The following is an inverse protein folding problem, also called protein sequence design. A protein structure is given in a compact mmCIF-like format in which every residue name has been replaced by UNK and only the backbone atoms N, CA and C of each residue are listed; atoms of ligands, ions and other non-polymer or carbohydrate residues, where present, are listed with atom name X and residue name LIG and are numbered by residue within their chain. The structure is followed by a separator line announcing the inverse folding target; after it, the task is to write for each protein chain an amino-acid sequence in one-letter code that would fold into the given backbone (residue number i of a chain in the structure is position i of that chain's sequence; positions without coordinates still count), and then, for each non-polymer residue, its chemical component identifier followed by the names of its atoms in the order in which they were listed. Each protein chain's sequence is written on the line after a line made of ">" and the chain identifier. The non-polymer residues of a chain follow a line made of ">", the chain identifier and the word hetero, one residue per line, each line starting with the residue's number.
data_IF_985557458211
#
_entry.id   IF_985557458211
#
_cell.length_a   1.000
_cell.length_b   1.000
_cell.length_c   1.000
_cell.angle_alpha   90.00
_cell.angle_beta   90.00
_cell.angle_gamma   90.00
#
_symmetry.space_group_name_H-M   'P 1'
#
loop_
_entity.id
_entity.type
_entity.pdbx_description
1 polymer ?
#
# COMPACT_ATOMS: atom_id res chain seq x y z
N UNK A 1 -3.41 17.05 35.76
CA UNK A 1 -3.52 16.66 34.09
C UNK A 1 -2.24 16.23 33.46
N UNK A 2 -1.92 14.89 33.21
CA UNK A 2 -0.42 14.93 32.61
C UNK A 2 -1.03 14.27 31.06
N UNK A 3 -0.25 15.41 30.41
CA UNK A 3 -0.21 15.11 29.03
C UNK A 3 -0.24 13.67 28.28
N UNK A 4 -0.78 12.65 28.25
CA UNK A 4 -0.68 11.60 27.30
C UNK A 4 0.06 11.75 26.09
N UNK A 5 1.44 11.83 26.46
CA UNK A 5 1.67 11.47 25.00
C UNK A 5 1.47 10.14 23.80
N UNK A 6 1.06 10.36 23.15
CA UNK A 6 0.69 9.37 22.01
C UNK A 6 1.89 8.69 21.35
N UNK A 7 2.54 7.89 21.54
CA UNK A 7 3.58 7.27 21.56
C UNK A 7 3.48 6.44 20.55
N UNK A 8 2.69 5.94 19.96
CA UNK A 8 2.43 5.12 19.00
C UNK A 8 3.48 4.25 18.54
N UNK A 9 3.88 3.15 18.97
CA UNK A 9 5.10 2.08 18.83
C UNK A 9 4.50 1.83 16.95
N UNK A 10 5.82 2.67 16.55
CA UNK A 10 6.28 2.16 14.99
C UNK A 10 6.24 0.85 14.53
N UNK A 11 5.40 0.10 14.46
CA UNK A 11 5.29 -1.39 13.69
C UNK A 11 5.76 -1.36 12.40
N UNK A 12 6.78 -1.61 12.19
CA UNK A 12 7.57 -1.87 10.70
C UNK A 12 7.05 -3.42 10.13
N UNK A 13 6.40 -3.24 9.22
CA UNK A 13 5.39 -4.39 8.59
C UNK A 13 6.81 -4.92 8.00
N UNK A 14 6.97 -6.37 8.67
CA UNK A 14 7.88 -7.06 7.41
C UNK A 14 7.68 -6.90 5.82
N UNK A 15 6.57 -6.43 5.62
CA UNK A 15 6.38 -5.96 3.94
C UNK A 15 6.76 -4.46 3.26
N UNK A 16 6.76 -3.43 4.64
CA UNK A 16 7.76 -2.92 3.95
C UNK A 16 8.14 -1.65 4.78
N UNK A 17 9.87 -1.65 4.41
CA UNK A 17 10.29 -0.28 5.44
C UNK A 17 10.82 1.03 3.91
N UNK A 18 10.33 2.20 4.36
CA UNK A 18 10.30 3.20 3.65
C UNK A 18 10.24 3.46 2.47
N UNK A 19 9.30 4.08 2.05
CA UNK A 19 8.75 5.66 1.01
C UNK A 19 10.13 6.64 0.87
N UNK A 20 10.59 6.48 -0.22
CA UNK A 20 11.02 7.32 -0.70
C UNK A 20 10.51 8.71 -1.12
N UNK A 21 11.15 9.64 -0.70
CA UNK A 21 10.48 10.91 -0.48
C UNK A 21 10.71 11.64 -1.90
N UNK A 22 9.37 11.74 -2.59
CA UNK A 22 9.68 13.17 -3.24
C UNK A 22 9.31 14.71 -2.87
N UNK A 23 10.09 15.25 -2.62
CA UNK A 23 9.94 16.60 -2.49
C UNK A 23 9.83 16.96 -3.79
N UNK A 24 8.63 17.69 -4.44
CA UNK A 24 8.83 18.89 -5.28
C UNK A 24 8.91 20.20 -4.94
N UNK A 25 10.28 20.23 -5.11
CA UNK A 25 10.24 22.02 -5.21
C UNK A 25 9.90 22.88 -6.40
N UNK A 26 8.90 23.16 -6.30
CA UNK A 26 8.57 24.69 -7.31
C UNK A 26 8.73 25.61 -6.62
N UNK A 27 9.60 26.75 -6.44
CA UNK A 27 9.80 27.96 -6.05
C UNK A 27 10.24 28.65 -7.54
N UNK A 28 8.61 29.50 -7.72
CA UNK A 28 8.82 30.21 -9.08
C UNK A 28 7.39 30.89 -9.31
N UNK A 29 6.82 31.76 -8.30
CA UNK A 29 6.25 33.15 -9.26
C UNK A 29 5.85 34.36 -7.37
N UNK A 30 6.56 35.19 -8.01
CA UNK A 30 6.11 36.51 -7.40
C UNK A 30 4.80 36.74 -6.55
N UNK A 31 4.77 37.50 -5.52
CA UNK A 31 3.68 38.62 -5.30
C UNK A 31 2.64 39.18 -6.08
N UNK A 32 1.51 39.42 -6.03
CA UNK A 32 1.24 40.87 -5.12
C UNK A 32 0.31 40.91 -3.86
N UNK A 33 0.29 42.04 -3.25
CA UNK A 33 -0.57 42.14 -2.02
C UNK A 33 -2.01 42.48 -2.43
N UNK A 34 -2.99 42.70 -1.35
CA UNK A 34 -3.92 43.52 -1.10
C UNK A 34 -4.52 43.52 0.11
N UNK A 35 -4.73 44.48 0.52
CA UNK A 35 -5.24 44.72 2.07
C UNK A 35 -6.92 43.59 2.42
N UNK A 36 -7.24 43.71 3.32
CA UNK A 36 -8.92 43.43 3.34
C UNK A 36 -9.90 44.66 3.48
N UNK A 37 -10.48 44.85 2.76
CA UNK A 37 -11.76 46.01 2.68
C UNK A 37 -13.30 45.20 3.33
N UNK A 38 -13.42 45.80 4.74
CA UNK A 38 -14.60 45.78 5.39
C UNK A 38 -15.50 46.07 4.41
N UNK A 39 -16.59 44.93 5.02
CA UNK A 39 -18.19 44.94 4.76
C UNK A 39 -18.77 44.97 5.38
N UNK A 40 -19.47 46.36 5.42
CA UNK A 40 -21.06 46.79 6.23
C UNK A 40 -22.10 46.57 5.41
N UNK A 41 -23.00 46.37 5.95
CA UNK A 41 -24.77 46.48 5.36
C UNK A 41 -25.19 45.52 4.07
N UNK A 42 -26.20 45.04 4.60
CA UNK A 42 -27.34 44.91 4.41
C UNK A 42 -27.69 44.66 2.33
N UNK A 43 -29.10 43.90 2.58
CA UNK A 43 -30.13 43.74 1.86
C UNK A 43 -30.14 42.50 0.68
N UNK A 44 -31.12 41.53 0.92
CA UNK A 44 -32.28 40.96 0.42
C UNK A 44 -32.17 40.82 -1.52
N UNK A 45 -32.69 39.86 -1.67
CA UNK A 45 -33.51 39.19 -2.74
C UNK A 45 -33.30 37.85 -3.65
N UNK A 46 -33.79 37.26 -3.99
CA UNK A 46 -34.35 35.84 -4.83
C UNK A 46 -32.84 36.27 -5.90
N UNK A 47 -32.84 34.87 -6.56
CA UNK A 47 -33.57 34.53 -7.87
C UNK A 47 -32.53 33.14 -7.97
N UNK A 48 -33.06 31.83 -8.17
CA UNK A 48 -32.69 30.32 -9.11
C UNK A 48 -31.99 30.23 -9.90
N UNK A 49 -30.91 29.67 -9.60
CA UNK A 49 -30.23 29.28 -10.74
C UNK A 49 -29.67 27.57 -11.17
N UNK A 50 -30.50 26.48 -11.52
CA UNK A 50 -30.17 24.93 -12.20
C UNK A 50 -28.82 24.47 -12.25
N UNK A 51 -28.89 23.61 -11.50
CA UNK A 51 -27.73 22.46 -12.10
C UNK A 51 -26.43 22.71 -12.51
N UNK A 52 -25.25 22.04 -12.13
CA UNK A 52 -25.30 20.94 -12.43
C UNK A 52 -24.87 19.59 -11.31
N UNK A 53 -25.45 18.73 -11.59
CA UNK A 53 -25.19 17.41 -10.85
C UNK A 53 -23.49 17.03 -11.13
N UNK A 54 -22.92 17.38 -10.52
CA UNK A 54 -21.48 16.82 -10.20
C UNK A 54 -21.71 15.31 -10.30
N UNK A 55 -21.44 14.87 -11.39
CA UNK A 55 -21.98 13.49 -11.90
C UNK A 55 -20.18 12.82 -11.57
N UNK A 56 -20.24 12.65 -10.15
CA UNK A 56 -18.93 11.76 -9.95
C UNK A 56 -18.59 10.98 -10.87
N UNK A 57 -17.72 11.45 -11.33
CA UNK A 57 -17.46 10.17 -12.94
C UNK A 57 -16.51 8.86 -11.88
N UNK A 58 -17.42 8.53 -11.10
CA UNK A 58 -16.77 6.81 -10.90
C UNK A 58 -15.80 6.56 -11.75
N UNK A 59 -14.68 6.55 -11.89
CA UNK A 59 -13.60 5.82 -12.77
C UNK A 59 -14.36 4.57 -13.01
N UNK A 60 -14.18 3.52 -14.44
CA UNK A 60 -14.83 2.39 -14.83
C UNK A 60 -14.23 1.76 -14.39
N UNK A 61 -15.21 0.71 -12.98
CA UNK A 61 -14.34 -0.79 -12.51
C UNK A 61 -14.32 -1.53 -13.17
N UNK A 62 -13.01 -1.63 -13.56
CA UNK A 62 -12.28 -2.63 -14.52
C UNK A 62 -12.74 -4.13 -14.21
N UNK A 63 -13.02 -5.07 -15.01
CA UNK A 63 -13.53 -6.06 -14.19
C UNK A 63 -12.95 -6.43 -13.39
N UNK A 64 -12.96 -7.21 -12.35
CA UNK A 64 -12.23 -8.08 -11.40
C UNK A 64 -11.20 -8.39 -11.53
N UNK A 65 -12.29 -9.76 -12.80
CA UNK A 65 -11.36 -10.60 -13.69
C UNK A 65 -9.62 -10.30 -14.12
N UNK A 66 -9.90 -8.87 -14.30
CA UNK A 66 -9.01 -8.59 -15.42
C UNK A 66 -7.74 -8.12 -13.98
N UNK A 67 -8.05 -7.57 -13.28
CA UNK A 67 -7.22 -7.13 -11.58
C UNK A 67 -6.49 -8.36 -11.54
N UNK A 68 -6.98 -9.59 -11.31
CA UNK A 68 -6.84 -10.97 -10.42
C UNK A 68 -5.89 -11.53 -11.78
N UNK A 69 -5.75 -11.71 -12.73
CA UNK A 69 -4.89 -12.02 -13.97
C UNK A 69 -3.55 -11.06 -13.87
N UNK A 70 -3.78 -9.83 -13.71
CA UNK A 70 -3.00 -8.60 -14.19
C UNK A 70 -1.44 -9.17 -12.65
N UNK A 71 -1.95 -9.72 -11.63
CA UNK A 71 -1.55 -9.89 -10.27
C UNK A 71 -0.78 -11.29 -10.46
N UNK A 72 -1.03 -12.41 -11.57
CA UNK A 72 -0.38 -13.58 -11.45
C UNK A 72 0.68 -13.05 -11.90
N UNK A 73 2.24 -13.87 -11.48
CA UNK A 73 3.14 -13.97 -11.75
C UNK A 73 4.10 -14.12 -10.68
N UNK A 74 5.92 -13.52 -11.25
CA UNK A 74 6.71 -13.34 -10.16
C UNK A 74 6.96 -11.43 -10.64
N UNK A 75 6.87 -11.08 -9.22
CA UNK A 75 7.16 -9.82 -8.43
C UNK A 75 8.19 -10.04 -8.13
N UNK A 76 8.91 -8.51 -7.73
CA UNK A 76 10.59 -8.73 -6.92
C UNK A 76 10.48 -7.47 -6.42
N UNK A 77 11.06 -6.72 -5.51
CA UNK A 77 11.74 -5.51 -5.01
C UNK A 77 12.63 -5.87 -4.48
N UNK A 78 13.44 -4.47 -3.84
CA UNK A 78 14.81 -4.46 -3.13
C UNK A 78 14.35 -4.22 -1.65
N UNK A 79 13.53 -4.53 -1.15
CA UNK A 79 13.23 -4.07 0.04
C UNK A 79 14.07 -5.13 1.14
N UNK A 80 14.01 -4.92 2.72
CA UNK A 80 15.11 -5.42 3.19
C UNK A 80 16.10 -6.72 2.85
N UNK A 81 16.83 -6.39 1.75
CA UNK A 81 17.46 -7.33 1.09
C UNK A 81 16.99 -8.14 -0.39
N UNK A 82 15.51 -8.19 -0.79
CA UNK A 82 14.94 -8.39 -1.64
C UNK A 82 13.92 -9.52 -1.31
N UNK A 83 12.39 -9.05 -2.05
CA UNK A 83 11.79 -9.72 -2.22
C UNK A 83 11.63 -10.58 -3.48
N UNK A 84 11.35 -11.68 -3.48
CA UNK A 84 10.44 -12.44 -4.68
C UNK A 84 9.18 -13.11 -4.06
N UNK A 85 8.04 -12.66 -4.96
CA UNK A 85 6.59 -13.11 -4.48
C UNK A 85 6.26 -13.68 -5.93
N UNK A 86 6.18 -15.24 -5.92
CA UNK A 86 5.67 -15.59 -6.63
C UNK A 86 4.04 -16.19 -6.80
N UNK A 87 3.29 -15.20 -7.59
CA UNK A 87 1.39 -15.34 -7.25
C UNK A 87 0.98 -16.22 -8.52
N UNK A 88 0.09 -17.30 -8.33
CA UNK A 88 -0.32 -18.14 -8.78
C UNK A 88 -1.64 -18.55 -8.89
N UNK A 89 -2.63 -18.66 -10.14
CA UNK A 89 -3.95 -18.32 -10.71
C UNK A 89 -4.69 -19.46 -9.56
N UNK A 90 -4.26 -20.69 -8.96
CA UNK A 90 -4.74 -21.16 -8.00
C UNK A 90 -5.15 -20.94 -6.58
N UNK A 91 -4.45 -19.31 -6.36
CA UNK A 91 -4.72 -19.03 -5.51
C UNK A 91 -3.79 -18.94 -4.46
N UNK A 92 -2.84 -19.17 -4.56
CA UNK A 92 -1.34 -19.33 -3.78
C UNK A 92 -0.02 -18.80 -4.13
N UNK A 93 0.47 -18.66 -3.06
CA UNK A 93 1.54 -17.30 -3.13
C UNK A 93 2.52 -17.83 -2.41
N UNK A 94 4.00 -17.75 -2.94
CA UNK A 94 5.07 -18.00 -2.37
C UNK A 94 6.20 -17.03 -2.33
N UNK A 95 6.66 -16.54 -1.13
CA UNK A 95 7.34 -15.20 -0.77
C UNK A 95 8.44 -15.74 -0.26
N UNK A 96 9.71 -15.28 -1.14
CA UNK A 96 11.21 -15.47 -0.58
C UNK A 96 11.60 -14.01 -0.20
N UNK A 97 11.96 -14.25 1.59
CA UNK A 97 12.70 -13.04 1.48
C UNK A 97 14.17 -13.18 2.36
N UNK A 98 15.06 -12.23 1.39
CA UNK A 98 16.18 -12.24 1.93
C UNK A 98 16.53 -11.30 3.06
N UNK A 99 16.69 -11.60 4.09
CA UNK A 99 17.11 -10.83 5.33
C UNK A 99 18.22 -10.19 5.44
N UNK A 100 18.49 -8.28 6.00
CA UNK A 100 19.64 -7.98 5.94
C UNK A 100 19.59 -7.47 7.67
N UNK A 101 21.02 -6.65 7.75
CA UNK A 101 21.15 -6.70 9.43
C UNK A 101 20.92 -7.44 10.22
N UNK A 102 20.42 -7.11 11.49
CA UNK A 102 19.95 -7.86 12.86
C UNK A 102 19.23 -9.03 12.09
N UNK A 103 18.61 -8.58 11.71
CA UNK A 103 17.44 -9.72 11.14
C UNK A 103 17.76 -10.99 10.56
N UNK A 104 19.16 -10.87 9.97
CA UNK A 104 19.81 -12.25 9.55
C UNK A 104 20.21 -13.21 10.64
N UNK A 105 20.33 -12.55 11.97
CA UNK A 105 20.37 -13.56 13.11
C UNK A 105 19.34 -14.46 13.20
N UNK A 106 18.00 -14.26 12.77
CA UNK A 106 17.08 -14.98 12.63
C UNK A 106 16.90 -15.90 11.44
N UNK A 107 17.65 -15.57 10.41
CA UNK A 107 17.45 -16.80 9.14
C UNK A 107 18.29 -16.12 8.14
N UNK A 108 18.71 -16.71 6.99
CA UNK A 108 19.17 -15.90 5.96
C UNK A 108 18.23 -15.18 4.68
N UNK A 109 17.06 -16.85 4.82
CA UNK A 109 16.20 -16.15 3.72
C UNK A 109 15.21 -16.91 4.52
N UNK A 110 13.95 -16.11 4.66
CA UNK A 110 12.82 -16.83 5.04
C UNK A 110 11.89 -16.85 3.65
N UNK A 111 10.80 -18.18 3.35
CA UNK A 111 10.09 -18.62 2.26
C UNK A 111 8.63 -18.31 2.98
N UNK A 112 7.55 -17.58 2.77
CA UNK A 112 6.63 -17.84 3.22
C UNK A 112 5.21 -18.38 2.11
N UNK A 113 4.28 -19.04 2.77
CA UNK A 113 3.45 -19.64 1.87
C UNK A 113 2.06 -18.96 2.48
N UNK A 114 1.41 -18.64 1.19
CA UNK A 114 -0.07 -18.00 1.33
C UNK A 114 -0.84 -18.62 0.30
N UNK A 115 -1.90 -18.49 0.95
CA UNK A 115 -3.53 -18.25 0.29
C UNK A 115 -3.56 -16.66 -0.05
N UNK A 116 -4.31 -16.51 -1.27
CA UNK A 116 -4.75 -14.73 -1.84
C UNK A 116 -5.87 -15.04 -2.64
N UNK A 117 -7.16 -14.16 -2.37
CA UNK A 117 -7.70 -13.66 -2.88
C UNK A 117 -7.82 -12.08 -3.09
N UNK A 118 -9.14 -11.88 -4.27
CA UNK A 118 -9.25 -10.20 -4.69
C UNK A 118 -10.16 -10.41 -4.80
N UNK A 119 -10.82 -9.22 -4.03
CA UNK A 119 -12.11 -8.60 -3.69
C UNK A 119 -12.35 -7.17 -3.71
N UNK A 120 -13.46 -6.97 -4.98
CA UNK A 120 -13.06 -5.94 -5.27
C UNK A 120 -11.70 -4.84 -5.82
N UNK A 121 -11.53 -4.07 -4.88
CA UNK A 121 -9.95 -3.41 -5.18
C UNK A 121 -9.35 -3.75 -4.04
N UNK A 122 -9.62 -5.20 -2.75
CA UNK A 122 -8.84 -5.86 -2.19
C UNK A 122 -8.06 -7.01 -2.64
N UNK A 123 -7.01 -7.31 -1.75
CA UNK A 123 -6.11 -8.42 -1.99
C UNK A 123 -6.65 -8.79 -0.20
N UNK A 124 -6.47 -10.00 -0.27
CA UNK A 124 -6.43 -10.47 0.64
C UNK A 124 -5.55 -11.98 0.79
N UNK A 125 -4.56 -11.53 2.46
CA UNK A 125 -3.48 -12.70 2.39
C UNK A 125 -3.89 -13.45 3.83
N UNK A 126 -3.72 -14.75 3.34
CA UNK A 126 -3.49 -15.54 4.56
C UNK A 126 -2.28 -16.67 4.58
N UNK A 127 -1.10 -16.30 5.29
CA UNK A 127 -0.34 -16.97 5.68
C UNK A 127 -0.71 -18.57 6.18
N UNK A 128 0.22 -19.28 5.75
CA UNK A 128 -0.57 -20.90 5.98
C UNK A 128 0.92 -21.48 6.58
N UNK A 129 2.13 -21.41 6.05
CA UNK A 129 3.36 -21.53 6.88
C UNK A 129 4.75 -21.18 6.52
N UNK A 130 5.68 -20.93 6.76
CA UNK A 130 7.43 -20.61 6.23
C UNK A 130 7.99 -21.05 6.93
N UNK A 131 8.93 -21.49 6.03
CA UNK A 131 10.84 -21.83 6.41
C UNK A 131 11.89 -20.84 6.16
N UNK A 132 12.53 -21.09 7.32
CA UNK A 132 12.68 -21.72 8.10
C UNK A 132 11.31 -21.39 9.43
N UNK A 133 11.16 -22.73 10.25
CA UNK A 133 9.72 -22.21 10.89
C UNK A 133 10.06 -22.16 12.29
N UNK A 134 11.31 -21.62 12.70
CA UNK A 134 11.36 -21.14 14.10
C UNK A 134 11.02 -19.61 13.96
N UNK A 135 12.00 -18.75 12.47
CA UNK A 135 11.87 -17.35 11.92
C UNK A 135 10.31 -17.23 11.50
N UNK A 136 9.28 -18.32 10.73
CA UNK A 136 8.41 -17.71 10.48
C UNK A 136 7.35 -17.70 11.82
N UNK A 137 8.05 -18.53 12.68
CA UNK A 137 7.05 -18.38 14.02
C UNK A 137 7.03 -17.14 14.71
N UNK A 138 8.19 -16.35 14.36
CA UNK A 138 8.47 -15.19 15.23
C UNK A 138 7.91 -14.18 14.16
N UNK A 139 7.92 -14.33 13.05
CA UNK A 139 7.22 -13.37 12.04
C UNK A 139 5.71 -13.28 12.23
N UNK A 140 4.96 -14.86 12.01
CA UNK A 140 3.27 -14.77 13.02
C UNK A 140 3.25 -13.91 14.13
N UNK A 141 3.58 -13.71 14.95
CA UNK A 141 3.94 -13.18 16.23
C UNK A 141 4.17 -11.87 15.74
N UNK A 142 4.46 -11.64 15.43
CA UNK A 142 4.63 -10.06 15.27
C UNK A 142 3.45 -9.43 14.38
N UNK A 143 2.98 -10.08 13.08
CA UNK A 143 2.88 -9.28 11.75
C UNK A 143 1.36 -9.80 11.95
N UNK A 144 1.11 -11.13 12.81
CA UNK A 144 -0.15 -12.13 12.61
C UNK A 144 -0.11 -13.16 10.94
N UNK A 145 -1.26 -13.36 10.83
CA UNK A 145 -1.43 -14.77 9.67
C UNK A 145 -2.05 -14.44 8.74
N UNK A 146 -2.97 -13.24 8.49
CA UNK A 146 -3.84 -12.53 7.85
C UNK A 146 -3.56 -10.84 7.17
N UNK A 147 -3.54 -10.38 6.24
CA UNK A 147 -3.48 -9.19 5.54
C UNK A 147 -4.29 -8.90 5.01
N UNK A 148 -4.46 -8.10 4.84
CA UNK A 148 -5.62 -6.97 3.64
C UNK A 148 -5.02 -5.61 3.09
N UNK A 149 -4.96 -5.85 1.94
CA UNK A 149 -3.97 -4.84 1.09
C UNK A 149 -5.36 -4.21 -0.16
N UNK A 150 -5.31 -2.97 0.10
CA UNK A 150 -5.43 -2.08 -1.09
C UNK A 150 -5.01 -1.81 -2.17
N UNK A 151 -5.54 -2.38 -3.34
CA UNK A 151 -5.03 -2.52 -4.61
C UNK A 151 -5.01 -1.12 -5.27
N UNK A 152 -4.13 -0.28 -5.63
CA UNK A 152 -3.60 1.47 -5.84
C UNK A 152 -3.15 1.13 -7.20
N UNK A 153 -2.70 0.14 -7.45
CA UNK A 153 -2.23 -0.11 -9.11
C UNK A 153 -1.33 -1.60 -9.44
N UNK A 154 -2.28 -2.07 -10.25
CA UNK A 154 -1.06 -3.19 -10.94
C UNK A 154 -1.66 -3.47 -12.32
N UNK A 155 -0.10 -3.42 -13.47
CA UNK A 155 0.20 -3.62 -14.64
C UNK A 155 0.76 -4.40 -15.19
N UNK A 156 1.42 -4.60 -16.12
CA UNK A 156 2.26 -5.73 -16.64
C UNK A 156 3.30 -5.78 -16.42
N UNK A 157 4.17 -4.02 -15.46
CA UNK A 157 5.46 -4.42 -14.97
C UNK A 157 5.74 -3.47 -13.83
N UNK A 158 4.16 -3.44 -12.96
CA UNK A 158 4.28 -2.40 -11.25
C UNK A 158 3.01 -3.14 -10.96
N UNK A 159 3.55 -3.21 -9.92
CA UNK A 159 2.12 -3.94 -8.54
C UNK A 159 2.42 -2.73 -7.25
N UNK A 160 0.99 -2.05 -6.98
CA UNK A 160 1.54 -1.31 -6.18
C UNK A 160 0.00 -1.38 -4.83
N UNK A 161 0.63 -1.83 -4.08
CA UNK A 161 -0.23 -2.44 -2.81
C UNK A 161 -0.39 -1.32 -1.47
N UNK A 162 -1.38 -1.42 -0.81
CA UNK A 162 -1.61 -0.28 0.63
C UNK A 162 -1.98 -1.33 1.48
N UNK A 163 -1.03 -2.04 2.78
CA UNK A 163 -1.68 -2.33 3.54
C UNK A 163 -2.63 -1.71 4.51
N UNK A 164 -3.44 -2.28 5.02
CA UNK A 164 -4.86 -1.48 5.36
C UNK A 164 -4.25 -1.57 6.96
N UNK A 165 -3.74 -2.55 7.41
CA UNK A 165 -3.19 -2.28 8.99
C UNK A 165 -2.29 -1.20 9.56
N UNK A 166 -1.50 -0.86 8.70
CA UNK A 166 -0.52 -0.02 8.84
C UNK A 166 -0.54 1.40 7.88
N UNK A 167 -1.00 1.40 6.76
CA UNK A 167 -0.86 1.98 5.46
C UNK A 167 0.40 2.03 4.99
N UNK A 168 1.24 0.86 5.24
CA UNK A 168 2.30 0.48 4.58
C UNK A 168 1.94 0.40 2.52
N UNK A 169 2.87 1.06 2.10
CA UNK A 169 2.89 1.29 0.62
C UNK A 169 3.92 0.12 -0.12
N UNK A 170 3.61 -1.20 -0.73
CA UNK A 170 4.50 -1.81 -1.30
C UNK A 170 4.97 -1.79 -2.99
N UNK A 171 5.54 -1.63 -3.07
CA UNK A 171 6.28 -1.35 -4.47
C UNK A 171 7.19 -2.99 -4.90
N UNK A 172 6.39 -3.38 -5.98
CA UNK A 172 6.45 -4.66 -6.95
C UNK A 172 6.96 -4.22 -8.20
N UNK A 173 7.75 -4.89 -8.07
CA UNK A 173 8.28 -4.78 -10.01
C UNK A 173 8.06 -6.32 -10.60
N UNK A 174 7.50 -6.35 -12.20
CA UNK A 174 7.72 -7.56 -12.60
C UNK A 174 8.93 -8.27 -12.63
N UNK A 175 9.35 -9.22 -12.13
CA UNK A 175 10.11 -10.21 -11.94
C UNK A 175 10.22 -10.77 -13.22
N UNK A 176 11.58 -11.85 -12.94
CA UNK A 176 12.00 -13.10 -14.18
C UNK A 176 11.66 -14.35 -13.36
N UNK A 177 10.76 -14.88 -14.01
CA UNK A 177 10.77 -16.37 -14.04
C UNK A 177 12.12 -16.87 -14.42
N UNK A 178 13.08 -17.43 -13.12
CA UNK A 178 14.08 -18.36 -13.72
C UNK A 178 14.32 -19.51 -13.26
#
# INVERSE_FOLDING_TARGET
>A
MLNQTDSRPVFISLFAIVSIGVLFNATGRARPQAQPTRIDGSALDESSETHPDAKITAAPKKPENDIKAMMIGVWEDDVEGGRVLTRKDDGTDVVVIKLKGLKRLIAKKLTMYANWSVEGDMVHLKLIKGEPAAAASVAFRLYGQELFQKIIRVNEHEMVLECTKDGTIEHWRRGTDE
#
